data_IF_015213010176
#
_entry.id   IF_015213010176
#
_cell.length_a   1.000
_cell.length_b   1.000
_cell.length_c   1.000
_cell.angle_alpha   90.00
_cell.angle_beta   90.00
_cell.angle_gamma   90.00
#
_symmetry.space_group_name_H-M   'P 1'
#
loop_
_entity.id
_entity.type
_entity.pdbx_description
1 polymer ?
#
# COMPACT_ATOMS: atom_id res chain seq x y z
N UNK A 1 17.46 -8.46 0.68
CA UNK A 1 16.09 -7.66 1.09
C UNK A 1 16.24 -7.65 2.34
N UNK A 2 16.23 -5.84 3.03
CA UNK A 2 16.46 -5.25 3.94
C UNK A 2 15.81 -5.91 5.13
N UNK A 3 15.55 -5.81 6.16
CA UNK A 3 14.90 -5.91 7.18
C UNK A 3 13.70 -4.82 7.25
N UNK A 4 13.68 -3.99 6.79
CA UNK A 4 12.98 -2.64 6.44
C UNK A 4 11.92 -2.98 5.31
N UNK A 5 12.67 -3.32 4.17
CA UNK A 5 11.34 -3.88 3.13
C UNK A 5 10.78 -5.19 3.44
N UNK A 6 11.24 -6.12 4.55
CA UNK A 6 10.09 -7.09 4.51
C UNK A 6 9.09 -7.13 5.96
N UNK A 7 9.92 -5.81 6.36
CA UNK A 7 8.59 -5.28 7.48
C UNK A 7 7.94 -4.32 6.39
N UNK A 8 7.94 -3.49 5.39
CA UNK A 8 7.11 -3.42 4.52
C UNK A 8 5.66 -3.77 4.39
N UNK A 9 6.44 -5.10 3.80
CA UNK A 9 5.92 -6.09 2.71
C UNK A 9 4.56 -6.87 3.73
N UNK A 10 5.19 -7.28 5.21
CA UNK A 10 4.48 -7.90 5.83
C UNK A 10 3.25 -6.72 6.31
N UNK A 11 3.49 -5.40 6.28
CA UNK A 11 2.73 -4.53 6.73
C UNK A 11 1.76 -4.15 5.91
N UNK A 12 1.97 -3.88 4.50
CA UNK A 12 1.36 -4.08 2.81
C UNK A 12 0.43 -5.17 3.21
N UNK A 13 0.78 -6.99 3.13
CA UNK A 13 0.30 -8.02 3.81
C UNK A 13 -1.09 -7.75 4.32
N UNK A 14 -0.87 -7.11 5.85
CA UNK A 14 -1.24 -7.15 6.97
C UNK A 14 -2.91 -5.91 6.52
N UNK A 15 -2.21 -4.96 6.28
CA UNK A 15 -3.37 -3.66 5.46
C UNK A 15 -4.63 -4.79 4.34
N UNK A 16 -4.03 -5.45 3.28
CA UNK A 16 -4.72 -6.35 2.35
C UNK A 16 -5.68 -6.86 2.93
N UNK A 17 -4.78 -8.06 3.87
CA UNK A 17 -5.64 -8.86 4.74
C UNK A 17 -7.02 -8.23 5.79
N UNK A 18 -6.36 -7.12 6.43
CA UNK A 18 -6.83 -6.57 7.17
C UNK A 18 -8.57 -5.95 6.45
N UNK A 19 -7.96 -4.97 5.95
CA UNK A 19 -8.79 -4.07 5.27
C UNK A 19 -10.28 -4.71 4.97
N UNK A 20 -11.39 -4.34 4.88
CA UNK A 20 -13.12 -4.92 4.53
C UNK A 20 -13.43 -3.69 3.95
N UNK A 21 -13.03 -2.76 3.41
CA UNK A 21 -13.55 -1.47 2.58
C UNK A 21 -14.12 -1.82 1.33
N UNK A 22 -14.64 -1.89 0.74
CA UNK A 22 -15.13 -2.29 -0.88
C UNK A 22 -13.88 -1.67 -1.81
N UNK A 23 -14.45 -0.20 -1.60
CA UNK A 23 -13.67 0.56 -2.59
C UNK A 23 -12.22 0.56 -2.05
N UNK A 24 -11.52 0.38 -0.77
CA UNK A 24 -9.95 0.17 -1.36
C UNK A 24 -9.29 -1.20 -1.71
N UNK A 25 -10.19 -1.91 -1.56
CA UNK A 25 -10.20 -3.44 -1.86
C UNK A 25 -10.02 -3.06 -3.27
N UNK A 26 -10.76 -2.51 -4.15
CA UNK A 26 -11.48 -1.80 -5.59
C UNK A 26 -9.77 -0.92 -6.02
N UNK A 27 -9.45 -0.25 -5.64
CA UNK A 27 -8.02 0.31 -5.65
C UNK A 27 -7.18 -0.36 -5.63
N UNK A 28 -6.97 -1.36 -4.20
CA UNK A 28 -5.99 -2.00 -4.69
C UNK A 28 -5.81 -3.41 -5.15
N UNK A 29 -6.82 -3.56 -5.97
CA UNK A 29 -6.96 -4.83 -7.13
C UNK A 29 -6.67 -3.83 -8.34
N UNK A 30 -6.97 -2.43 -8.55
CA UNK A 30 -6.41 -1.60 -9.89
C UNK A 30 -5.07 -1.39 -9.58
N UNK A 31 -4.37 -1.42 -8.31
CA UNK A 31 -2.53 -1.61 -8.37
C UNK A 31 -2.07 -2.78 -8.79
N UNK A 32 -2.95 -3.76 -8.29
CA UNK A 32 -2.25 -5.16 -8.59
C UNK A 32 -2.34 -4.75 -10.08
N UNK A 33 -2.92 -4.66 -11.55
CA UNK A 33 -3.22 -4.40 -12.16
C UNK A 33 -2.17 -3.69 -13.19
N UNK A 34 -2.38 -2.54 -12.68
CA UNK A 34 -1.08 -1.37 -12.75
C UNK A 34 0.35 -2.19 -12.71
N UNK A 35 0.68 -2.34 -11.50
CA UNK A 35 2.08 -3.09 -11.59
C UNK A 35 2.70 -4.11 -12.40
N UNK A 36 1.44 -4.97 -12.80
CA UNK A 36 1.67 -6.15 -13.51
C UNK A 36 2.26 -5.61 -15.34
N UNK A 37 1.17 -4.63 -15.71
CA UNK A 37 1.05 -3.91 -17.04
C UNK A 37 2.43 -2.60 -16.96
N UNK A 38 2.76 -2.47 -15.74
CA UNK A 38 4.14 -1.84 -15.82
C UNK A 38 5.61 -2.64 -15.30
N UNK A 39 5.26 -4.08 -15.24
CA UNK A 39 6.08 -4.85 -15.19
C UNK A 39 7.08 -5.20 -13.79
N UNK A 40 6.64 -4.28 -12.62
CA UNK A 40 7.25 -4.13 -11.48
C UNK A 40 6.31 -4.83 -10.43
N UNK A 41 6.93 -4.97 -9.48
CA UNK A 41 6.49 -5.35 -7.85
C UNK A 41 5.22 -4.72 -7.51
N UNK A 42 4.09 -5.85 -6.70
CA UNK A 42 3.26 -5.16 -6.04
C UNK A 42 3.50 -3.80 -4.90
N UNK A 43 4.25 -3.89 -4.29
CA UNK A 43 5.17 -3.28 -3.23
C UNK A 43 5.72 -2.59 -4.02
N UNK A 44 6.52 -2.40 -5.13
CA UNK A 44 6.97 -1.27 -5.59
C UNK A 44 6.01 -0.30 -6.34
N UNK A 45 4.86 -0.81 -6.63
CA UNK A 45 3.57 -0.02 -7.11
C UNK A 45 2.99 0.98 -5.74
N UNK A 46 2.73 -0.04 -4.90
CA UNK A 46 2.96 0.90 -3.17
C UNK A 46 3.66 2.10 -3.17
N UNK A 47 5.08 1.69 -3.34
CA UNK A 47 5.79 2.69 -2.74
C UNK A 47 5.44 3.90 -3.89
N UNK A 48 5.55 3.88 -5.50
CA UNK A 48 5.28 4.86 -6.01
C UNK A 48 3.84 5.67 -5.80
N UNK A 49 3.12 4.88 -5.09
CA UNK A 49 1.42 5.36 -4.84
C UNK A 49 1.63 6.45 -3.37
N UNK A 50 2.41 5.78 -2.72
CA UNK A 50 2.71 6.26 -1.88
C UNK A 50 3.37 8.17 -1.43
N UNK A 51 3.88 7.77 -2.68
CA UNK A 51 4.59 8.87 -2.90
C UNK A 51 3.88 10.39 -4.27
N UNK A 52 2.95 9.50 -5.14
CA UNK A 52 1.97 10.28 -5.53
C UNK A 52 0.60 10.44 -4.98
N UNK A 53 0.73 11.78 -5.08
CA UNK A 53 -0.32 12.33 -4.21
C UNK A 53 -1.36 12.26 -4.74
N UNK A 54 -1.73 11.89 -5.91
CA UNK A 54 -2.33 12.48 -7.33
C UNK A 54 -3.44 10.97 -7.55
N UNK A 55 -2.95 9.72 -7.15
CA UNK A 55 -3.95 8.78 -7.72
C UNK A 55 -4.24 8.09 -6.27
N UNK A 56 -5.40 7.50 -6.39
CA UNK A 56 -5.66 6.69 -5.45
C UNK A 56 -5.81 6.73 -3.81
N UNK A 57 -6.38 7.69 -3.89
CA UNK A 57 -6.34 8.98 -2.20
C UNK A 57 -7.19 8.47 -0.92
N UNK A 58 -7.88 7.36 -1.46
CA UNK A 58 -8.89 6.70 -0.46
C UNK A 58 -7.60 5.56 -0.47
N UNK A 59 -7.46 4.99 -1.00
CA UNK A 59 -5.99 3.60 -0.01
C UNK A 59 -5.06 4.21 0.34
N UNK A 60 -4.60 5.15 -0.10
CA UNK A 60 -3.22 6.33 0.47
C UNK A 60 -3.92 6.47 1.95
N UNK A 61 -5.01 7.47 1.97
CA UNK A 61 -5.30 7.71 3.23
C UNK A 61 -5.52 6.88 4.21
N UNK A 62 -6.38 6.01 4.13
CA UNK A 62 -6.82 4.62 4.67
C UNK A 62 -5.26 3.66 5.14
N UNK A 63 -4.17 3.47 4.39
CA UNK A 63 -3.35 2.91 4.64
C UNK A 63 -2.06 3.57 5.37
N UNK A 64 -2.74 5.03 5.41
CA UNK A 64 -1.99 6.26 6.13
C UNK A 64 -2.26 5.85 7.89
N UNK A 65 -4.01 5.57 7.88
CA UNK A 65 -4.45 5.71 8.79
C UNK A 65 -4.68 4.53 10.35
N UNK A 66 -4.02 2.98 8.74
CA UNK A 66 -3.93 2.22 9.22
C UNK A 66 -2.26 2.13 9.92
N UNK A 67 -1.44 2.58 9.20
CA UNK A 67 0.02 3.02 9.80
C UNK A 67 0.03 3.34 11.37
N UNK A 68 -0.62 4.99 11.41
CA UNK A 68 -0.85 5.54 12.40
C UNK A 68 -1.40 4.66 13.83
N UNK A 69 -2.94 4.24 13.07
CA UNK A 69 -3.56 2.98 14.59
C UNK A 69 -2.20 1.82 15.01
N UNK A 70 -0.72 1.32 14.33
CA UNK A 70 -0.14 0.05 14.24
C UNK A 70 1.30 0.96 14.98
N UNK A 71 0.71 2.43 15.18
CA UNK A 71 1.91 3.04 15.39
C UNK A 71 3.65 3.17 15.13
N UNK A 72 3.45 2.38 13.33
CA UNK A 72 4.59 2.39 12.41
C UNK A 72 4.42 4.10 12.51
N UNK A 73 6.09 4.48 12.62
CA UNK A 73 6.63 5.87 12.25
C UNK A 73 6.66 6.20 10.55
N UNK A 74 5.89 6.60 10.51
CA UNK A 74 5.77 6.47 8.93
C UNK A 74 7.30 7.48 8.58
N UNK A 75 7.75 7.47 7.65
CA UNK A 75 9.42 7.71 7.18
C UNK A 75 9.41 7.68 5.80
N UNK A 76 8.73 8.76 5.71
CA UNK A 76 8.48 8.55 3.73
C UNK A 76 9.27 9.92 3.87
#
# INVERSE_FOLDING_TARGET
>A
MTQWEEDFIRLVDSFVAETKDPKILEEIAQLDRESRLLGISFYDMYCVVLQDVKGHQNFVAEFRTYMSLKKVKPVF
#
